data_IF_070616082943
#
_entry.id   IF_070616082943
#
_cell.length_a   1.000
_cell.length_b   1.000
_cell.length_c   1.000
_cell.angle_alpha   90.00
_cell.angle_beta   90.00
_cell.angle_gamma   90.00
#
_symmetry.space_group_name_H-M   'P 1'
#
loop_
_entity.id
_entity.type
_entity.pdbx_description
1 polymer ?
#
# COMPACT_ATOMS: atom_id res chain seq x y z
N UNK A 1 -25.37 29.14 10.09
CA UNK A 1 -24.18 28.08 10.52
C UNK A 1 -24.71 26.97 10.42
N UNK A 2 -24.31 25.95 9.44
CA UNK A 2 -24.72 24.62 8.85
C UNK A 2 -24.23 23.76 9.54
N UNK A 3 -24.43 22.75 10.34
CA UNK A 3 -23.87 21.45 10.72
C UNK A 3 -24.01 20.62 9.58
N UNK A 4 -22.84 20.37 9.28
CA UNK A 4 -22.06 18.82 8.52
C UNK A 4 -22.83 17.42 9.14
N UNK A 5 -23.67 17.24 8.94
CA UNK A 5 -23.47 15.56 9.35
C UNK A 5 -23.18 14.90 8.11
N UNK A 6 -21.50 14.23 8.97
CA UNK A 6 -21.01 13.31 7.77
C UNK A 6 -22.10 11.78 8.53
N UNK A 7 -23.35 11.44 7.88
CA UNK A 7 -23.12 9.75 8.11
C UNK A 7 -22.22 9.85 7.18
N UNK A 8 -21.41 8.69 8.03
CA UNK A 8 -20.27 7.55 7.59
C UNK A 8 -21.18 7.09 6.22
N UNK A 9 -19.33 7.73 5.29
CA UNK A 9 -19.01 7.53 4.17
C UNK A 9 -17.85 5.86 4.31
N UNK A 10 -19.26 5.39 4.56
CA UNK A 10 -18.14 4.05 4.30
C UNK A 10 -18.33 3.20 3.33
N UNK A 11 -17.09 4.19 2.25
CA UNK A 11 -16.50 3.34 1.40
C UNK A 11 -15.86 2.70 1.72
N UNK A 12 -15.94 1.57 1.90
CA UNK A 12 -14.80 0.44 2.69
C UNK A 12 -14.40 0.12 1.09
N UNK A 13 -12.75 0.83 1.53
CA UNK A 13 -12.16 0.42 0.58
C UNK A 13 -11.55 -1.03 0.92
N UNK A 14 -12.03 -2.04 0.05
CA UNK A 14 -12.06 -3.50 0.30
C UNK A 14 -10.18 -3.57 0.29
N UNK A 15 -9.74 -3.55 1.11
CA UNK A 15 -8.08 -4.03 1.09
C UNK A 15 -8.15 -5.39 1.30
N UNK A 16 -7.43 -5.56 -0.12
CA UNK A 16 -7.08 -7.01 -0.08
C UNK A 16 -6.05 -7.31 0.42
N UNK A 17 -6.03 -8.72 1.22
CA UNK A 17 -5.00 -9.41 2.24
C UNK A 17 -3.95 -9.92 1.07
N UNK A 18 -2.67 -10.14 0.86
CA UNK A 18 -1.74 -10.27 -0.22
C UNK A 18 -0.61 -11.49 0.62
N UNK A 19 -0.57 -11.26 2.18
CA UNK A 19 -0.02 -11.85 2.40
C UNK A 19 0.58 -11.58 3.83
N UNK A 20 1.47 -12.27 4.64
CA UNK A 20 2.39 -11.63 5.87
C UNK A 20 3.92 -11.98 5.80
N UNK A 21 4.70 -10.87 6.57
CA UNK A 21 6.39 -11.44 6.67
C UNK A 21 6.57 -12.08 8.21
N UNK A 22 7.77 -12.14 8.01
CA UNK A 22 8.12 -13.24 9.25
C UNK A 22 7.97 -12.09 10.47
N UNK A 23 7.84 -11.23 10.52
CA UNK A 23 7.37 -10.67 11.66
C UNK A 23 6.21 -10.21 11.90
N UNK A 24 5.27 -10.87 11.23
CA UNK A 24 3.50 -10.71 11.10
C UNK A 24 3.24 -9.43 11.02
N UNK A 25 3.68 -8.55 9.93
CA UNK A 25 3.25 -7.26 9.43
C UNK A 25 2.50 -8.04 8.42
N UNK A 26 1.42 -7.58 7.94
CA UNK A 26 0.31 -7.98 6.89
C UNK A 26 0.31 -7.19 6.42
N UNK A 27 -0.30 -7.45 4.83
CA UNK A 27 0.23 -6.48 3.65
C UNK A 27 -0.97 -6.71 2.45
N UNK A 28 -1.57 -5.60 2.68
CA UNK A 28 -2.90 -4.99 1.85
C UNK A 28 -2.69 -4.39 0.85
N UNK A 29 -3.65 -4.73 -0.27
CA UNK A 29 -3.74 -3.68 -1.54
C UNK A 29 -4.75 -3.12 -2.04
N UNK A 30 -5.03 -2.19 -2.28
CA UNK A 30 -6.11 -1.22 -2.74
C UNK A 30 -6.10 -1.66 -4.04
N UNK A 31 -7.09 -3.14 -4.81
CA UNK A 31 -7.49 -2.90 -6.07
C UNK A 31 -8.41 -2.29 -6.84
N UNK A 32 -8.91 -1.80 -6.12
CA UNK A 32 -9.95 -1.07 -6.74
C UNK A 32 -9.40 0.27 -7.11
N UNK A 33 -8.66 1.01 -6.84
CA UNK A 33 -7.73 2.57 -7.38
C UNK A 33 -6.46 1.82 -7.56
N UNK A 34 -6.46 0.23 -8.20
CA UNK A 34 -4.84 0.22 -9.16
C UNK A 34 -4.78 0.32 -10.20
N UNK A 35 -3.95 1.37 -11.18
CA UNK A 35 -3.86 1.27 -12.48
C UNK A 35 -2.94 0.06 -12.78
N UNK A 36 -3.45 -0.58 -13.16
CA UNK A 36 -2.50 -2.14 -13.34
C UNK A 36 -2.89 -2.32 -15.29
N UNK A 37 -1.32 -2.40 -15.64
CA UNK A 37 -1.37 -3.24 -17.00
C UNK A 37 -0.46 -4.21 -17.20
N UNK A 38 -0.07 -4.47 -18.16
CA UNK A 38 0.68 -5.91 -17.90
C UNK A 38 2.51 -5.93 -17.65
N UNK A 39 2.62 -4.52 -18.00
CA UNK A 39 4.31 -4.25 -17.25
C UNK A 39 4.62 -3.05 -16.20
N UNK A 40 3.46 -2.24 -15.89
CA UNK A 40 3.47 -1.30 -14.93
C UNK A 40 1.69 -1.41 -14.31
N UNK A 41 2.41 -1.35 -12.36
CA UNK A 41 1.38 -0.78 -11.95
C UNK A 41 1.07 0.01 -10.98
N UNK A 42 -0.02 0.76 -10.79
CA UNK A 42 0.10 2.42 -9.64
C UNK A 42 -0.41 1.86 -8.80
N UNK A 43 -0.80 1.71 -7.59
CA UNK A 43 -1.29 0.82 -6.60
C UNK A 43 -1.18 1.43 -5.01
N UNK A 44 -1.93 1.39 -4.08
CA UNK A 44 -2.08 1.57 -2.70
C UNK A 44 -1.51 0.43 -1.89
N UNK A 45 -0.64 0.09 -1.33
CA UNK A 45 -0.40 -0.80 -0.43
C UNK A 45 -0.40 -0.37 1.02
N UNK A 46 -0.92 -1.14 1.88
CA UNK A 46 -1.08 -1.24 3.57
C UNK A 46 -0.33 -2.16 4.19
N UNK A 47 0.35 -1.91 4.99
CA UNK A 47 1.14 -2.59 5.98
C UNK A 47 0.75 -2.39 7.19
N UNK A 48 0.25 -3.55 7.88
CA UNK A 48 -0.52 -3.63 9.19
C UNK A 48 0.34 -3.80 10.22
N UNK A 49 1.12 -3.53 11.37
CA UNK A 49 1.80 -4.07 12.05
C UNK A 49 1.29 -5.15 13.10
N UNK A 50 1.72 -5.58 14.06
CA UNK A 50 1.17 -6.51 15.74
C UNK A 50 0.75 -5.74 16.17
N UNK A 51 1.78 -4.85 16.53
CA UNK A 51 1.36 -3.58 17.64
C UNK A 51 0.23 -3.25 17.16
N UNK A 52 -0.66 -3.13 15.80
CA UNK A 52 -1.84 -2.24 15.61
C UNK A 52 -1.45 -1.00 15.20
N UNK A 53 -0.40 -0.55 15.15
CA UNK A 53 -0.28 0.69 13.81
C UNK A 53 -0.01 0.30 12.75
N UNK A 54 -0.35 1.28 11.40
CA UNK A 54 -0.37 0.96 9.90
C UNK A 54 0.36 2.15 9.08
N UNK A 55 0.86 1.91 8.16
CA UNK A 55 1.66 2.21 7.19
C UNK A 55 0.71 2.07 6.20
N UNK A 56 0.85 3.07 5.32
CA UNK A 56 -0.17 3.09 3.98
C UNK A 56 0.75 3.89 2.57
N UNK A 57 1.09 3.35 1.61
CA UNK A 57 1.90 3.76 0.45
C UNK A 57 0.96 3.87 -0.84
N UNK A 58 1.32 4.53 -1.49
CA UNK A 58 1.01 4.92 -2.72
C UNK A 58 1.97 4.54 -3.84
N UNK A 59 2.34 3.18 -4.42
CA UNK A 59 3.88 3.04 -5.38
C UNK A 59 3.35 2.70 -6.72
N UNK A 60 4.28 2.91 -7.76
CA UNK A 60 4.41 2.03 -8.77
C UNK A 60 5.49 1.03 -8.40
N UNK A 61 5.10 0.06 -9.38
CA UNK A 61 6.09 -0.91 -9.77
C UNK A 61 5.77 -1.31 -11.46
N UNK A 62 7.33 -1.20 -11.67
CA UNK A 62 7.53 -1.75 -13.05
C UNK A 62 8.09 -3.31 -13.01
N UNK A 63 7.63 -3.67 -13.96
CA UNK A 63 7.33 -5.61 -13.89
C UNK A 63 9.20 -5.84 -14.49
N UNK A 64 9.56 -5.34 -15.39
CA UNK A 64 10.46 -5.92 -16.76
C UNK A 64 11.51 -5.45 -15.41
N UNK A 65 11.60 -4.32 -14.76
CA UNK A 65 13.07 -3.78 -14.35
C UNK A 65 13.22 -4.01 -12.80
N UNK A 66 11.45 -5.13 -11.86
CA UNK A 66 11.78 -5.31 -11.09
C UNK A 66 12.12 -3.89 -9.84
N UNK A 67 11.74 -3.21 -10.36
CA UNK A 67 11.54 -1.52 -9.43
C UNK A 67 10.20 -1.13 -8.98
N UNK A 68 10.09 -0.58 -7.80
CA UNK A 68 9.32 0.53 -6.90
C UNK A 68 9.34 1.65 -6.88
N UNK A 69 8.56 2.14 -7.13
CA UNK A 69 9.03 4.14 -6.56
C UNK A 69 8.11 4.40 -5.70
N UNK A 70 8.34 5.48 -4.78
CA UNK A 70 6.81 5.72 -3.87
C UNK A 70 6.73 7.37 -4.23
N UNK A 71 5.36 7.27 -3.86
CA UNK A 71 4.42 8.69 -4.59
C UNK A 71 4.31 9.23 -3.08
N UNK A 72 3.56 8.68 -2.26
CA UNK A 72 3.12 9.46 -1.14
C UNK A 72 3.18 8.69 -0.12
N UNK A 73 2.84 8.39 1.20
CA UNK A 73 2.98 7.85 2.73
C UNK A 73 1.53 8.56 3.40
N UNK A 74 0.88 7.45 4.16
CA UNK A 74 0.47 8.36 5.62
C UNK A 74 0.67 6.90 6.16
N UNK A 75 1.59 7.09 8.11
CA UNK A 75 1.37 6.77 8.75
C UNK A 75 0.25 6.87 9.86
N UNK A 76 -0.40 5.83 10.39
CA UNK A 76 -1.44 5.61 11.06
C UNK A 76 -1.56 4.93 12.71
N UNK A 77 -1.68 5.63 13.60
CA UNK A 77 -0.83 4.79 14.94
C UNK A 77 -2.20 4.00 15.33
N UNK A 78 -2.34 2.87 16.56
CA UNK A 78 -2.86 1.77 16.59
C UNK A 78 -4.91 2.29 16.87
N UNK A 79 -4.91 3.52 17.20
CA UNK A 79 -6.62 4.12 16.70
C UNK A 79 -6.53 4.57 16.11
N UNK A 80 -5.69 4.45 14.51
CA UNK A 80 -6.51 4.64 13.32
C UNK A 80 -6.24 6.11 13.22
N UNK A 81 -5.29 7.13 13.60
CA UNK A 81 -5.22 8.56 13.65
C UNK A 81 -4.25 8.64 12.76
N UNK A 82 -4.07 9.41 11.90
CA UNK A 82 -3.00 9.90 10.84
C UNK A 82 -1.72 10.76 12.11
N UNK A 83 -0.61 9.98 12.30
CA UNK A 83 0.17 10.62 13.10
C UNK A 83 1.22 11.31 12.03
N UNK A 84 1.56 10.55 10.62
CA UNK A 84 2.73 11.70 9.53
C UNK A 84 1.89 10.67 8.35
N UNK A 85 1.73 12.11 7.21
CA UNK A 85 1.57 12.02 6.12
C UNK A 85 2.36 12.99 5.26
N UNK A 86 2.53 12.16 3.75
CA UNK A 86 3.52 13.54 2.97
C UNK A 86 3.62 12.62 1.41
N UNK A 87 4.62 13.10 0.83
CA UNK A 87 4.62 12.72 -0.60
C UNK A 87 6.66 12.18 -0.46
N UNK A 88 6.82 11.10 -1.18
CA UNK A 88 8.42 10.95 -1.33
C UNK A 88 8.61 12.05 -2.87
N UNK A 89 9.80 12.16 -2.78
CA UNK A 89 10.54 12.56 -3.99
C UNK A 89 11.68 11.99 -4.30
N UNK A 90 11.99 10.58 -4.16
CA UNK A 90 12.94 9.95 -4.79
C UNK A 90 12.85 8.82 -6.01
N UNK A 91 13.92 8.36 -6.47
CA UNK A 91 13.85 8.01 -7.81
C UNK A 91 12.95 6.53 -7.67
N UNK A 92 13.30 5.80 -8.84
CA UNK A 92 12.68 4.20 -8.65
C UNK A 92 13.79 3.77 -7.80
N UNK A 93 13.49 2.79 -6.95
CA UNK A 93 14.74 1.78 -6.31
C UNK A 93 14.56 0.32 -6.88
N UNK A 94 15.34 -0.59 -6.87
CA UNK A 94 15.26 -1.95 -6.76
C UNK A 94 14.30 -2.50 -6.17
N UNK A 95 13.37 -3.59 -6.13
CA UNK A 95 12.47 -4.52 -5.14
C UNK A 95 13.29 -5.25 -4.55
N UNK A 96 13.94 -5.36 -3.25
CA UNK A 96 14.62 -5.68 -2.63
C UNK A 96 14.12 -7.42 -2.34
N UNK A 97 15.11 -8.44 -2.74
CA UNK A 97 14.42 -9.98 -2.30
C UNK A 97 14.23 -9.92 -0.74
N UNK A 98 12.91 -10.58 -0.70
CA UNK A 98 12.29 -11.49 0.65
C UNK A 98 11.74 -10.28 1.59
N UNK A 99 11.55 -8.76 0.76
CA UNK A 99 10.93 -7.52 1.26
C UNK A 99 9.70 -7.62 1.41
N UNK A 100 8.25 -6.75 1.67
CA UNK A 100 7.35 -7.15 2.00
C UNK A 100 7.15 -6.25 0.57
N UNK A 101 7.58 -5.44 -0.25
CA UNK A 101 7.06 -5.29 -1.23
C UNK A 101 7.22 -6.40 -2.25
N UNK A 102 8.18 -6.89 -1.90
CA UNK A 102 8.82 -8.39 -3.29
C UNK A 102 7.10 -9.30 -3.17
N UNK A 103 6.77 -9.19 -1.91
CA UNK A 103 5.09 -9.87 -1.37
C UNK A 103 4.16 -9.31 -2.11
N UNK A 104 4.06 -7.67 -2.26
CA UNK A 104 3.10 -7.33 -3.13
C UNK A 104 3.65 -7.49 -5.22
N UNK A 105 4.66 -7.07 -5.38
CA UNK A 105 4.96 -7.67 -6.72
C UNK A 105 4.52 -8.85 -6.67
N UNK A 106 4.33 -10.06 -6.56
CA UNK A 106 4.47 -11.24 -6.20
C UNK A 106 2.40 -11.55 -6.22
N UNK A 107 2.10 -10.84 -5.90
CA UNK A 107 0.88 -10.82 -5.43
C UNK A 107 -0.46 -10.27 -7.14
N UNK A 108 0.39 -9.20 -7.20
CA UNK A 108 -0.19 -8.68 -8.79
C UNK A 108 0.21 -9.28 -10.21
N UNK A 109 1.86 -10.05 -9.98
CA UNK A 109 1.46 -10.70 -11.20
C UNK A 109 2.68 -12.20 -10.89
N UNK A 110 1.23 -13.04 -10.61
CA UNK A 110 1.72 -14.54 -10.10
C UNK A 110 2.56 -14.55 -11.56
N UNK A 111 3.93 -15.70 -10.80
CA UNK A 111 4.82 -15.76 -12.24
C UNK A 111 3.72 -16.80 -13.03
N UNK A 112 3.91 -16.57 -14.47
CA UNK A 112 4.13 -17.04 -15.60
C UNK A 112 5.29 -17.01 -16.05
#
# INVERSE_FOLDING_TARGET
MGAFSLNSISSATDWDYIGKNVKGTMLFIDKDSAELNSEYTKVWVKMSYPEGASDVFLVALDRRAKMIHYFSYAVYDKDGVIISAGDFYDGWKHIVPESGMEAVYKAIWPFN
#
